data_IF_167714887555
#
_entry.id   IF_167714887555
#
_cell.length_a   1.000
_cell.length_b   1.000
_cell.length_c   1.000
_cell.angle_alpha   90.00
_cell.angle_beta   90.00
_cell.angle_gamma   90.00
#
_symmetry.space_group_name_H-M   'P 1'
#
loop_
_entity.id
_entity.type
_entity.pdbx_description
1 polymer ?
#
# COMPACT_ATOMS: atom_id res chain seq x y z
N UNK A 1 11.33 35.05 0.57
CA UNK A 1 11.34 34.39 0.59
C UNK A 1 12.09 34.20 0.43
N UNK A 2 12.09 34.39 1.30
CA UNK A 2 12.42 34.24 0.97
C UNK A 2 12.90 32.73 0.84
N UNK A 3 12.71 32.19 1.02
CA UNK A 3 12.39 31.40 0.88
C UNK A 3 12.02 30.85 1.73
N UNK A 4 10.44 31.34 0.89
CA UNK A 4 9.34 30.65 1.23
C UNK A 4 9.64 29.07 1.19
N UNK A 5 9.55 28.23 1.68
CA UNK A 5 9.55 26.86 1.83
C UNK A 5 8.50 26.47 0.75
N UNK A 6 8.43 25.83 0.25
CA UNK A 6 8.00 24.82 -1.21
C UNK A 6 6.32 24.43 -0.26
N UNK A 7 5.43 24.74 -0.88
CA UNK A 7 4.27 24.05 0.08
C UNK A 7 3.42 23.30 -0.58
N UNK A 8 4.01 22.10 0.76
CA UNK A 8 3.94 20.62 0.28
C UNK A 8 2.24 20.54 0.89
N UNK A 9 1.16 19.78 -0.02
CA UNK A 9 0.01 19.22 0.34
C UNK A 9 0.05 17.76 0.62
N UNK A 10 -0.58 17.54 1.35
CA UNK A 10 -0.66 15.62 1.74
C UNK A 10 -1.81 15.45 0.87
N UNK A 11 -2.46 14.30 0.30
CA UNK A 11 -3.44 13.89 -0.17
C UNK A 11 -3.46 11.94 0.02
N UNK A 12 -4.35 11.50 1.10
CA UNK A 12 -4.77 10.67 1.05
C UNK A 12 -4.78 9.60 0.11
N UNK A 13 -4.15 8.36 0.04
CA UNK A 13 -4.06 7.53 -0.75
C UNK A 13 -5.23 6.86 -1.42
N UNK A 14 -6.01 6.79 -0.84
CA UNK A 14 -7.56 6.56 -1.19
C UNK A 14 -7.98 7.63 -2.07
N UNK A 15 -7.67 8.59 -1.93
CA UNK A 15 -7.96 9.65 -2.95
C UNK A 15 -7.46 9.87 -4.46
N UNK A 16 -6.08 9.09 -4.52
CA UNK A 16 -5.25 9.35 -5.65
C UNK A 16 -5.44 7.81 -6.17
N UNK A 17 -6.24 6.45 -5.26
CA UNK A 17 -6.66 5.32 -6.29
C UNK A 17 -7.32 4.96 -6.40
N UNK A 18 -7.56 4.52 -7.73
CA UNK A 18 -8.95 4.04 -8.29
C UNK A 18 -9.52 2.86 -7.88
N UNK A 19 -8.54 1.72 -7.04
CA UNK A 19 -8.91 0.60 -5.98
C UNK A 19 -7.80 0.55 -5.49
N UNK A 20 -8.00 -0.12 -4.32
CA UNK A 20 -7.26 -0.74 -3.31
C UNK A 20 -8.20 -1.85 -2.77
N UNK A 21 -7.39 -2.63 -2.68
CA UNK A 21 -7.85 -4.27 -1.99
C UNK A 21 -6.74 -5.04 -1.86
N UNK A 22 -7.00 -6.05 -1.33
CA UNK A 22 -6.07 -7.11 -0.76
C UNK A 22 -6.97 -8.29 -1.05
N UNK A 23 -6.25 -9.45 -0.80
CA UNK A 23 -6.99 -10.68 -1.29
C UNK A 23 -6.03 -11.84 -0.72
N UNK A 24 -6.15 -13.22 -0.65
CA UNK A 24 -5.10 -14.69 -0.18
C UNK A 24 -4.26 -14.27 -1.67
N UNK A 25 -3.03 -14.40 -0.91
CA UNK A 25 -2.28 -15.14 -2.14
C UNK A 25 -1.65 -16.80 -1.71
N UNK A 26 -2.54 -17.77 -1.95
CA UNK A 26 -2.29 -19.05 -0.81
C UNK A 26 -2.67 -18.56 0.84
N UNK A 27 -2.26 -19.69 1.47
CA UNK A 27 -3.14 -19.89 2.54
C UNK A 27 -2.28 -18.89 4.00
N UNK A 28 -1.01 -18.63 3.38
CA UNK A 28 -0.31 -17.75 4.32
C UNK A 28 0.24 -16.11 3.82
N UNK A 29 -0.13 -16.22 2.92
CA UNK A 29 0.48 -14.82 2.66
C UNK A 29 -1.02 -13.81 1.91
N UNK A 30 -1.35 -12.55 1.69
CA UNK A 30 -2.03 -11.83 1.20
C UNK A 30 -0.93 -10.25 0.67
N UNK A 31 -2.37 -10.53 -0.84
CA UNK A 31 -1.59 -9.50 -1.81
C UNK A 31 -2.29 -8.18 -1.75
N UNK A 32 -1.79 -7.25 -1.87
CA UNK A 32 -2.35 -5.75 -1.75
C UNK A 32 -1.74 -5.22 -3.23
N UNK A 33 -3.34 -4.79 -3.64
CA UNK A 33 -2.81 -4.40 -4.99
C UNK A 33 -3.56 -2.87 -5.02
N UNK A 34 -2.94 -2.21 -5.58
CA UNK A 34 -3.20 -0.55 -5.83
C UNK A 34 -3.15 0.15 -6.64
N UNK A 35 -4.33 0.27 -7.53
CA UNK A 35 -4.22 0.67 -9.02
C UNK A 35 -4.59 2.18 -8.77
N UNK A 36 -3.79 3.06 -9.37
CA UNK A 36 -4.16 4.12 -9.41
C UNK A 36 -4.62 4.71 -10.16
N UNK A 37 -5.80 6.36 -10.82
CA UNK A 37 -6.44 6.79 -11.59
C UNK A 37 -6.01 7.00 -12.66
N UNK A 38 -5.05 7.60 -12.73
CA UNK A 38 -4.21 7.41 -13.78
C UNK A 38 -2.39 7.76 -13.54
N UNK A 39 -1.80 7.89 -14.86
CA UNK A 39 -0.38 7.70 -14.65
C UNK A 39 0.14 8.67 -13.94
N UNK A 40 -0.39 10.15 -13.93
CA UNK A 40 0.12 11.07 -13.35
C UNK A 40 0.11 11.01 -11.92
N UNK A 41 -0.76 9.99 -11.08
CA UNK A 41 -1.14 9.81 -9.77
C UNK A 41 -0.08 8.98 -9.10
N UNK A 42 0.06 8.02 -10.27
CA UNK A 42 0.91 6.73 -9.99
C UNK A 42 2.58 7.45 -10.06
N UNK A 43 2.72 8.20 -11.02
CA UNK A 43 4.60 8.59 -10.97
C UNK A 43 4.25 9.80 -9.67
N UNK A 44 3.19 10.42 -9.48
CA UNK A 44 3.32 11.55 -8.13
C UNK A 44 3.81 10.51 -6.75
N UNK A 45 3.07 9.26 -7.00
CA UNK A 45 3.25 8.55 -5.23
C UNK A 45 4.52 7.91 -5.44
N UNK A 46 5.23 7.35 -6.63
CA UNK A 46 6.32 6.43 -6.43
C UNK A 46 7.26 7.89 -6.23
N UNK A 47 7.45 8.61 -7.31
CA UNK A 47 8.01 10.23 -6.50
C UNK A 47 8.12 10.60 -5.20
N UNK A 48 7.54 10.29 -4.71
CA UNK A 48 6.86 11.00 -3.43
C UNK A 48 7.81 10.18 -2.29
N UNK A 49 8.21 8.50 -2.41
CA UNK A 49 8.60 7.69 -1.99
C UNK A 49 7.60 7.45 -0.79
N UNK A 50 6.80 7.73 -0.55
CA UNK A 50 5.65 7.56 0.52
C UNK A 50 5.48 6.56 0.92
N UNK A 51 5.17 5.48 -0.36
CA UNK A 51 4.83 4.31 -0.34
C UNK A 51 6.13 2.95 -0.88
N UNK A 52 6.78 2.67 0.59
CA UNK A 52 7.77 1.96 -0.03
C UNK A 52 7.35 0.44 1.02
N UNK A 53 8.40 -0.47 1.20
CA UNK A 53 7.95 -1.58 1.73
C UNK A 53 8.71 -1.37 3.55
N UNK A 54 9.34 -0.21 3.51
CA UNK A 54 9.32 0.51 5.13
C UNK A 54 8.13 0.73 5.26
N UNK A 55 7.37 1.33 4.53
CA UNK A 55 6.60 2.31 5.12
C UNK A 55 5.62 1.21 5.46
N UNK A 56 5.29 0.60 4.72
CA UNK A 56 4.29 -1.02 4.23
C UNK A 56 4.75 -1.70 6.24
N UNK A 57 5.76 -1.84 6.36
CA UNK A 57 6.03 -2.54 7.91
C UNK A 57 5.61 -1.39 8.79
N UNK A 58 5.56 -0.67 8.81
CA UNK A 58 5.14 0.87 9.78
C UNK A 58 3.81 0.68 9.93
N UNK A 59 3.28 0.39 8.33
CA UNK A 59 1.26 0.65 8.06
C UNK A 59 0.60 -0.41 8.87
N UNK A 60 1.85 -1.50 8.96
CA UNK A 60 0.74 -2.95 9.42
C UNK A 60 1.27 -3.28 10.52
N UNK A 61 2.53 -2.67 11.09
CA UNK A 61 3.07 -2.98 12.74
C UNK A 61 3.88 -4.25 12.68
N UNK A 62 4.43 -4.60 11.51
CA UNK A 62 4.95 -6.06 11.27
C UNK A 62 6.75 -5.70 10.71
N UNK A 63 7.56 -6.56 11.24
CA UNK A 63 8.67 -6.57 10.63
C UNK A 63 9.22 -6.38 9.07
N UNK A 64 10.22 -6.26 8.77
CA UNK A 64 10.12 -6.14 6.97
C UNK A 64 10.22 -7.56 6.79
N UNK A 65 10.77 -8.35 7.31
CA UNK A 65 10.98 -10.02 6.94
C UNK A 65 9.45 -10.35 6.15
N UNK A 66 7.95 -9.38 6.79
CA UNK A 66 6.54 -10.02 6.18
C UNK A 66 6.65 -9.39 5.13
N UNK A 67 7.68 -8.39 4.66
CA UNK A 67 6.95 -8.32 3.37
C UNK A 67 7.97 -9.10 2.35
N UNK A 68 7.11 -10.00 1.93
CA UNK A 68 7.79 -10.96 0.74
C UNK A 68 7.58 -10.18 -0.78
N UNK A 69 7.28 -9.58 -0.95
CA UNK A 69 7.62 -9.00 -2.48
C UNK A 69 6.72 -7.27 -2.53
N UNK A 70 7.64 -6.30 -2.93
CA UNK A 70 6.96 -5.14 -3.40
C UNK A 70 7.29 -4.67 -4.82
N UNK A 71 6.51 -4.42 -5.31
CA UNK A 71 6.73 -4.25 -7.39
C UNK A 71 5.88 -2.89 -7.87
N UNK A 72 6.67 -2.23 -8.44
CA UNK A 72 5.91 -0.89 -9.05
C UNK A 72 5.67 -1.61 -10.58
N UNK A 73 4.27 -1.48 -10.83
CA UNK A 73 3.98 -2.42 -12.16
C UNK A 73 3.71 -1.47 -12.90
N UNK A 74 4.45 -0.82 -13.73
CA UNK A 74 4.25 0.06 -14.64
C UNK A 74 2.80 0.34 -15.38
N UNK A 75 3.30 -0.84 -16.25
CA UNK A 75 1.84 -1.47 -16.88
C UNK A 75 0.75 -0.68 -16.86
N UNK A 76 0.48 -1.44 -15.86
CA UNK A 76 -0.96 -1.06 -15.27
C UNK A 76 -1.21 0.26 -14.10
N UNK A 77 0.10 1.17 -13.99
CA UNK A 77 -0.42 2.42 -13.15
C UNK A 77 -0.81 1.49 -11.76
N UNK A 78 0.04 0.53 -11.24
CA UNK A 78 -0.65 -0.22 -10.20
C UNK A 78 0.64 -0.18 -9.14
N UNK A 79 1.17 -0.39 -7.34
CA UNK A 79 1.79 -0.77 -6.73
C UNK A 79 0.89 -2.55 -5.99
N UNK A 80 2.01 -3.34 -5.96
CA UNK A 80 2.06 -4.74 -5.41
C UNK A 80 2.42 -4.99 -4.43
N UNK A 81 2.06 -5.13 -3.28
CA UNK A 81 3.08 -5.67 -2.18
C UNK A 81 2.60 -6.98 -1.47
N UNK A 82 2.93 -8.19 -0.88
CA UNK A 82 2.57 -9.09 -0.66
C UNK A 82 3.24 -9.63 1.11
N UNK A 83 2.45 -9.44 1.61
CA UNK A 83 2.79 -9.51 3.41
C UNK A 83 2.23 -10.97 3.28
N UNK A 84 3.08 -11.67 4.45
CA UNK A 84 3.48 -13.21 5.03
C UNK A 84 2.38 -12.61 6.10
N UNK A 85 1.32 -13.24 6.37
CA UNK A 85 -0.13 -13.66 7.40
C UNK A 85 1.06 -14.23 8.45
N UNK A 86 0.31 -13.40 9.79
CA UNK A 86 0.46 -13.70 10.88
C UNK A 86 -0.17 -15.20 11.51
N UNK A 87 -1.31 -15.29 10.76
CA UNK A 87 -2.05 -16.36 11.21
C UNK A 87 -2.39 -16.98 9.76
N UNK A 88 -2.66 -18.23 9.42
CA UNK A 88 -2.84 -18.53 8.29
C UNK A 88 -4.37 -18.88 7.61
N UNK A 89 -4.43 -18.41 6.67
CA UNK A 89 -5.99 -18.19 5.90
C UNK A 89 -6.77 -19.94 6.46
N UNK A 90 -7.71 -19.42 6.98
CA UNK A 90 -8.85 -20.23 7.52
C UNK A 90 -8.31 -20.93 8.80
N UNK A 91 -7.38 -20.51 9.56
CA UNK A 91 -6.73 -21.12 10.70
C UNK A 91 -7.87 -20.16 11.56
N UNK A 92 -7.89 -21.31 13.11
CA UNK A 92 -8.42 -20.73 14.17
C UNK A 92 -8.12 -19.18 14.55
N UNK A 93 -8.99 -18.64 14.76
CA UNK A 93 -8.46 -17.00 14.86
C UNK A 93 -8.44 -16.20 13.58
N UNK A 94 -8.27 -16.31 12.74
CA UNK A 94 -8.59 -15.85 11.54
C UNK A 94 -10.06 -15.49 10.97
N UNK A 95 -9.82 -14.08 11.53
CA UNK A 95 -11.37 -13.38 10.78
C UNK A 95 -11.20 -12.69 9.32
N UNK A 96 -10.49 -13.07 8.45
CA UNK A 96 -10.56 -12.28 7.28
C UNK A 96 -9.67 -13.83 6.86
N UNK A 97 -10.63 -14.88 6.16
CA UNK A 97 -10.07 -15.84 5.53
C UNK A 97 -9.89 -15.56 4.01
N UNK A 98 -9.95 -14.66 3.30
CA UNK A 98 -10.43 -14.37 2.18
C UNK A 98 -9.07 -13.19 2.08
N UNK A 99 -8.52 -12.50 2.79
CA UNK A 99 -7.37 -11.33 2.63
C UNK A 99 -8.55 -10.23 2.04
N UNK A 100 -9.60 -10.12 1.73
CA UNK A 100 -10.27 -9.18 1.70
C UNK A 100 -10.41 -7.71 2.35
N UNK A 101 -10.65 -7.78 3.55
CA UNK A 101 -10.16 -6.52 4.36
C UNK A 101 -9.04 -6.04 5.25
N UNK A 102 -7.89 -6.76 4.65
CA UNK A 102 -6.52 -6.47 5.08
C UNK A 102 -6.36 -5.14 4.68
N UNK A 103 -6.83 -4.30 3.47
CA UNK A 103 -6.18 -3.01 3.22
C UNK A 103 -6.69 -1.91 3.68
N UNK A 104 -7.23 -1.57 4.68
CA UNK A 104 -8.04 -0.63 5.05
C UNK A 104 -7.03 0.25 5.96
N UNK A 105 -6.05 -0.23 6.79
CA UNK A 105 -4.60 0.64 6.46
C UNK A 105 -4.20 1.55 5.44
N UNK A 106 -3.70 1.10 4.52
CA UNK A 106 -3.47 1.72 3.20
C UNK A 106 -4.49 3.06 2.96
N UNK A 107 -5.60 2.81 3.37
CA UNK A 107 -6.54 4.15 2.88
C UNK A 107 -6.29 5.34 3.53
N UNK A 108 -5.97 5.38 4.98
CA UNK A 108 -5.11 6.68 5.48
C UNK A 108 -3.92 7.00 5.48
N UNK A 109 -3.64 6.26 4.40
CA UNK A 109 -1.82 6.71 4.05
C UNK A 109 -1.86 8.31 3.22
N UNK A 110 -0.99 9.36 3.79
CA UNK A 110 -0.76 10.25 3.56
C UNK A 110 0.36 10.36 2.31
N UNK A 111 0.20 11.18 1.32
CA UNK A 111 1.36 11.32 0.10
C UNK A 111 1.54 12.60 0.35
N UNK A 112 2.93 12.82 0.68
CA UNK A 112 3.11 14.54 0.04
C UNK A 112 3.36 14.51 -1.36
N UNK A 113 2.70 15.79 -1.77
CA UNK A 113 2.92 16.07 -2.99
C UNK A 113 2.98 17.33 -2.97
N UNK A 114 3.99 17.66 -4.31
CA UNK A 114 4.38 19.17 -4.48
C UNK A 114 3.26 19.68 -5.80
#
# INVERSE_FOLDING_TARGET
>A
DIRRPIKMRTVKLEDLAKVIRSKNAGPDKVTFDIIFKSREEYEAVKASKALTPETVTELFGVPRERVSDFVEFDPACAIKFTLYRSIPSGSPGDADVFGCQQYPPLMGLEIPLQ
#
